data_IF_017537201986
#
_entry.id   IF_017537201986
#
_cell.length_a   1.000
_cell.length_b   1.000
_cell.length_c   1.000
_cell.angle_alpha   90.00
_cell.angle_beta   90.00
_cell.angle_gamma   90.00
#
_symmetry.space_group_name_H-M   'P 1'
#
loop_
_entity.id
_entity.type
_entity.pdbx_description
1 polymer ?
#
# COMPACT_ATOMS: atom_id res chain seq x y z
N UNK A 1 61.49 -29.72 28.86
CA UNK A 1 60.74 -29.96 29.44
C UNK A 1 60.05 -28.87 29.93
N UNK A 2 58.67 -28.73 29.61
CA UNK A 2 57.57 -27.87 30.55
C UNK A 2 56.48 -27.80 29.83
N UNK A 3 56.02 -28.62 29.63
CA UNK A 3 54.15 -28.60 28.93
C UNK A 3 53.11 -27.67 30.02
N UNK A 4 51.54 -27.30 29.34
CA UNK A 4 50.80 -27.23 29.72
C UNK A 4 50.61 -25.84 29.65
N UNK A 5 49.82 -25.22 28.63
CA UNK A 5 48.82 -23.78 28.65
C UNK A 5 47.21 -24.53 28.83
N UNK A 6 46.52 -24.79 29.99
CA UNK A 6 44.96 -25.22 29.85
C UNK A 6 44.07 -24.44 29.08
N UNK A 7 43.47 -24.64 29.01
CA UNK A 7 42.07 -23.89 27.88
C UNK A 7 41.29 -23.69 28.75
N UNK A 8 40.30 -22.63 28.70
CA UNK A 8 39.05 -22.21 29.04
C UNK A 8 38.37 -21.67 27.34
N UNK A 9 38.06 -22.06 26.34
CA UNK A 9 37.17 -21.94 25.82
C UNK A 9 35.61 -21.69 26.76
N UNK A 10 35.15 -20.32 26.91
CA UNK A 10 33.65 -19.98 27.27
C UNK A 10 32.93 -19.51 26.32
N UNK A 11 32.57 -20.16 25.27
CA UNK A 11 31.42 -19.50 24.17
C UNK A 11 29.80 -19.70 24.91
N UNK A 12 29.55 -18.93 25.68
CA UNK A 12 28.26 -18.69 26.15
C UNK A 12 27.17 -18.07 25.08
N UNK A 13 27.03 -19.23 24.24
CA UNK A 13 25.76 -19.49 23.01
C UNK A 13 24.21 -19.10 23.80
N UNK A 14 23.88 -17.97 24.16
CA UNK A 14 22.55 -17.90 24.26
C UNK A 14 21.52 -17.90 23.08
N UNK A 15 21.16 -19.27 22.97
CA UNK A 15 20.14 -19.31 21.94
C UNK A 15 18.95 -19.24 22.38
N UNK A 16 18.57 -17.87 22.26
CA UNK A 16 16.92 -17.36 22.65
C UNK A 16 15.98 -18.01 21.41
N UNK A 17 15.64 -18.95 21.11
CA UNK A 17 14.30 -19.17 20.63
C UNK A 17 13.36 -18.78 20.57
N UNK A 18 13.22 -17.64 20.44
CA UNK A 18 11.77 -17.16 20.16
C UNK A 18 10.51 -18.00 19.34
N UNK A 19 10.41 -18.69 19.30
CA UNK A 19 8.80 -19.60 19.12
C UNK A 19 7.64 -18.52 18.83
N UNK A 20 8.04 -18.13 17.64
CA UNK A 20 7.21 -16.85 17.19
C UNK A 20 5.72 -17.75 16.64
N UNK A 21 5.16 -18.00 17.36
CA UNK A 21 3.78 -18.16 17.34
C UNK A 21 3.05 -17.14 16.02
N UNK A 22 3.27 -16.89 14.85
CA UNK A 22 3.30 -16.54 14.17
C UNK A 22 1.11 -17.01 13.50
N UNK A 23 0.43 -16.56 14.56
CA UNK A 23 -0.79 -17.02 13.71
C UNK A 23 -1.27 -15.68 12.76
N UNK A 24 -1.00 -16.36 11.41
CA UNK A 24 -1.51 -15.74 10.22
C UNK A 24 -2.64 -15.98 10.53
N UNK A 25 -3.35 -14.63 10.92
CA UNK A 25 -4.23 -14.60 10.54
C UNK A 25 -5.03 -14.20 9.18
N UNK A 26 -5.79 -14.95 8.50
CA UNK A 26 -6.40 -14.52 6.79
C UNK A 26 -7.04 -13.45 7.02
N UNK A 27 -6.68 -12.76 7.25
CA UNK A 27 -7.21 -10.94 6.43
C UNK A 27 -7.86 -11.57 5.71
N UNK A 28 -9.49 -11.50 5.83
CA UNK A 28 -10.41 -11.32 5.28
C UNK A 28 -10.60 -9.93 4.01
N UNK A 29 -9.70 -9.61 3.24
CA UNK A 29 -9.35 -8.43 3.26
C UNK A 29 -10.26 -8.43 1.61
N UNK A 30 -11.87 -8.79 2.11
CA UNK A 30 -12.95 -8.13 1.42
C UNK A 30 -12.92 -6.68 1.05
N UNK A 31 -12.66 -5.66 0.27
CA UNK A 31 -12.93 -4.55 0.14
C UNK A 31 -14.32 -4.31 -0.23
N UNK A 32 -14.81 -3.93 1.32
CA UNK A 32 -16.79 -3.83 1.02
C UNK A 32 -16.71 -2.50 1.40
N UNK A 33 -17.04 -1.76 -0.41
CA UNK A 33 -17.42 -0.36 -0.63
C UNK A 33 -19.01 -0.10 -0.27
N UNK A 34 -19.31 -0.12 0.87
CA UNK A 34 -20.39 0.40 1.15
C UNK A 34 -20.19 1.81 0.70
N UNK A 35 -19.55 2.79 0.57
CA UNK A 35 -19.41 3.91 0.18
C UNK A 35 -17.93 4.39 -0.60
N UNK A 36 -17.33 3.86 -1.29
CA UNK A 36 -16.18 4.47 -1.79
C UNK A 36 -15.76 5.53 -2.18
N UNK A 37 -15.06 6.28 -1.97
CA UNK A 37 -14.47 7.79 -1.93
C UNK A 37 -14.08 7.63 -3.96
N UNK A 38 -14.31 8.66 -4.26
CA UNK A 38 -13.70 8.89 -6.07
C UNK A 38 -12.38 9.11 -5.86
N UNK A 39 -11.56 8.87 -6.50
CA UNK A 39 -10.27 9.28 -6.45
C UNK A 39 -9.24 10.06 -7.78
N UNK A 40 -8.37 10.77 -7.81
CA UNK A 40 -7.86 10.73 -8.96
C UNK A 40 -6.21 10.84 -8.66
N UNK A 41 -4.88 10.47 -9.69
CA UNK A 41 -4.15 10.68 -9.47
C UNK A 41 -3.19 12.19 -9.89
N UNK A 42 -2.31 12.75 -8.86
CA UNK A 42 -2.23 14.11 -9.29
C UNK A 42 -0.77 13.61 -9.96
N UNK A 43 -0.75 14.52 -11.11
CA UNK A 43 0.95 14.81 -11.88
C UNK A 43 1.58 14.52 -10.60
N UNK A 44 3.18 14.48 -11.14
CA UNK A 44 4.31 14.70 -9.89
C UNK A 44 4.47 15.62 -10.51
N UNK A 45 4.80 16.87 -9.07
CA UNK A 45 5.73 18.14 -9.27
C UNK A 45 7.26 18.12 -9.63
N UNK A 46 7.57 17.16 -9.53
CA UNK A 46 9.16 17.21 -9.44
C UNK A 46 9.51 15.60 -10.72
N UNK A 47 8.64 14.89 -11.61
CA UNK A 47 8.94 14.14 -13.20
C UNK A 47 7.81 14.68 -14.00
N UNK A 48 8.15 13.95 -14.84
CA UNK A 48 7.38 13.79 -16.42
C UNK A 48 6.29 12.27 -16.07
N UNK A 49 6.40 11.72 -14.97
CA UNK A 49 6.05 10.20 -14.40
C UNK A 49 4.63 10.71 -14.66
N UNK A 50 3.70 9.69 -15.42
CA UNK A 50 2.47 9.78 -15.72
C UNK A 50 2.06 8.68 -15.36
N UNK A 51 2.96 7.64 -14.74
CA UNK A 51 2.85 6.66 -14.14
C UNK A 51 2.63 6.32 -12.42
N UNK A 52 2.01 5.77 -11.71
CA UNK A 52 1.76 5.42 -10.10
C UNK A 52 2.03 4.31 -9.91
N UNK A 53 2.41 3.82 -8.22
CA UNK A 53 3.08 3.12 -7.95
C UNK A 53 1.76 1.98 -7.43
N UNK A 54 1.65 1.15 -7.77
CA UNK A 54 0.82 0.06 -6.47
C UNK A 54 1.13 -1.10 -5.57
N UNK A 55 1.02 -0.27 -4.33
CA UNK A 55 1.17 -1.21 -3.04
C UNK A 55 0.15 -2.81 -2.68
N UNK A 56 0.79 -3.55 -1.62
CA UNK A 56 0.27 -4.27 -1.19
C UNK A 56 0.60 -4.74 0.07
N UNK A 57 -0.16 -4.92 0.97
CA UNK A 57 -0.10 -5.32 2.38
C UNK A 57 0.59 -6.92 2.18
N UNK A 58 1.22 -7.17 3.22
CA UNK A 58 2.00 -8.08 3.49
C UNK A 58 2.40 -8.34 4.92
N UNK A 59 2.03 -9.00 5.51
CA UNK A 59 2.34 -9.03 7.19
C UNK A 59 2.09 -7.87 7.67
N UNK A 60 1.13 -7.61 7.81
CA UNK A 60 1.00 -6.17 8.17
C UNK A 60 1.90 -5.22 7.43
N UNK A 61 2.63 -4.96 6.85
CA UNK A 61 3.53 -3.98 6.17
C UNK A 61 3.23 -3.72 4.57
N UNK A 62 3.01 -2.24 4.19
CA UNK A 62 2.96 -2.23 2.94
C UNK A 62 4.04 -2.03 2.22
N UNK A 63 3.97 -3.07 1.24
CA UNK A 63 5.19 -3.52 0.07
C UNK A 63 4.79 -2.93 -1.25
N UNK A 64 5.82 -2.65 -1.58
CA UNK A 64 6.25 -1.78 -3.42
C UNK A 64 5.83 -2.89 -3.86
N UNK A 65 4.69 -3.32 -5.13
CA UNK A 65 4.60 -3.82 -6.20
C UNK A 65 5.81 -3.71 -7.48
N UNK A 66 5.79 -4.33 -8.38
CA UNK A 66 6.28 -4.02 -10.17
C UNK A 66 5.50 -3.13 -10.84
N UNK A 67 3.84 -3.29 -10.60
CA UNK A 67 2.73 -2.92 -10.77
C UNK A 67 3.18 -1.41 -10.81
N UNK A 68 2.68 -0.96 -12.16
CA UNK A 68 2.55 0.68 -12.57
C UNK A 68 1.10 1.19 -12.82
N UNK A 69 0.31 1.80 -12.58
CA UNK A 69 -0.97 2.35 -13.30
C UNK A 69 -0.77 3.62 -13.89
N UNK A 70 -0.81 3.89 -15.42
CA UNK A 70 -1.33 5.12 -15.64
C UNK A 70 -2.38 6.29 -14.96
N UNK A 71 -1.91 7.52 -14.92
CA UNK A 71 -2.83 7.88 -14.76
C UNK A 71 -4.05 8.49 -15.74
N UNK A 72 -3.59 8.68 -16.37
CA UNK A 72 -4.52 9.24 -17.77
C UNK A 72 -4.65 7.77 -18.48
N UNK A 73 -5.68 8.00 -19.50
CA UNK A 73 -6.03 7.33 -20.87
C UNK A 73 -6.44 8.05 -22.06
N UNK A 74 -7.05 7.48 -22.80
CA UNK A 74 -6.92 8.18 -24.47
C UNK A 74 -8.24 8.90 -23.69
N UNK A 75 -8.97 8.50 -22.83
CA UNK A 75 -10.58 9.41 -22.04
C UNK A 75 -10.19 10.33 -21.55
N UNK A 76 -9.09 10.71 -21.06
CA UNK A 76 -8.65 11.65 -19.97
C UNK A 76 -8.10 11.10 -18.78
N UNK A 77 -8.46 11.81 -17.39
CA UNK A 77 -7.70 10.94 -16.06
C UNK A 77 -9.15 10.20 -15.68
N UNK A 78 -8.05 8.85 -15.40
CA UNK A 78 -8.85 7.90 -14.65
C UNK A 78 -9.07 7.99 -13.16
N UNK A 79 -10.17 7.43 -12.81
CA UNK A 79 -10.72 7.96 -11.40
C UNK A 79 -10.94 6.30 -11.06
N UNK A 80 -10.91 6.52 -9.36
CA UNK A 80 -10.78 5.22 -8.92
C UNK A 80 -11.58 5.38 -7.62
N UNK A 81 -12.52 3.97 -7.52
CA UNK A 81 -13.40 3.89 -6.19
C UNK A 81 -12.02 2.96 -5.18
N UNK A 82 -12.31 4.04 -4.22
CA UNK A 82 -11.17 3.83 -3.26
C UNK A 82 -11.97 4.37 -1.82
N UNK A 83 -11.21 3.70 -0.58
CA UNK A 83 -11.17 3.17 0.61
C UNK A 83 -10.30 4.10 1.47
N UNK A 84 -9.96 4.77 2.29
CA UNK A 84 -9.24 5.37 2.97
C UNK A 84 -8.86 4.25 3.87
N UNK A 85 -7.31 3.86 4.46
CA UNK A 85 -7.23 3.12 5.64
C UNK A 85 -5.73 3.46 6.17
N UNK A 86 -5.32 3.66 7.42
CA UNK A 86 -4.72 4.30 8.43
C UNK A 86 -4.05 2.55 8.77
N UNK A 87 -2.55 2.14 7.93
CA UNK A 87 -1.54 1.31 8.06
C UNK A 87 -0.20 1.70 8.63
N UNK A 88 -0.16 1.46 9.63
CA UNK A 88 1.30 2.28 10.28
C UNK A 88 1.41 3.42 10.14
N UNK A 89 0.69 4.02 10.46
CA UNK A 89 0.14 5.50 11.09
C UNK A 89 0.13 6.05 9.53
N UNK A 90 0.40 5.59 8.98
CA UNK A 90 0.26 6.27 7.20
C UNK A 90 -1.00 6.10 6.68
N UNK A 91 -1.30 6.90 5.71
CA UNK A 91 -2.97 6.59 4.79
C UNK A 91 -2.51 6.13 3.73
N UNK A 92 -3.43 5.28 3.48
CA UNK A 92 -3.38 4.56 1.97
C UNK A 92 -4.75 4.15 1.58
N UNK A 93 -4.89 4.37 0.12
CA UNK A 93 -6.20 4.29 -0.60
C UNK A 93 -6.81 3.04 -0.91
N UNK A 94 -6.93 2.41 -0.54
CA UNK A 94 -7.66 0.69 -1.32
C UNK A 94 -8.46 0.91 -2.23
N UNK A 95 -7.87 0.10 -3.12
CA UNK A 95 -8.57 0.51 -4.53
C UNK A 95 -9.17 -1.12 -5.06
N UNK A 96 -8.77 -2.05 -4.56
CA UNK A 96 -9.58 -3.25 -4.93
C UNK A 96 -8.57 -4.31 -4.08
N UNK A 97 -8.89 -5.72 -3.99
CA UNK A 97 -8.47 -7.02 -3.41
C UNK A 97 -6.81 -6.63 -2.91
N UNK A 98 -6.41 -6.58 -2.05
CA UNK A 98 -5.21 -6.36 -1.78
C UNK A 98 -4.36 -5.13 -1.92
N UNK A 99 -5.03 -4.31 -2.73
CA UNK A 99 -4.08 -3.16 -4.13
C UNK A 99 -4.26 -1.71 -2.90
N UNK A 100 -3.27 -1.11 -3.53
CA UNK A 100 -3.11 0.08 -2.14
C UNK A 100 -2.74 1.53 -3.12
N UNK A 101 -2.85 2.55 -3.25
CA UNK A 101 -2.28 3.52 -3.34
C UNK A 101 -1.88 4.20 -1.97
N UNK A 102 -0.71 5.09 -2.67
CA UNK A 102 0.00 5.78 -0.98
C UNK A 102 -1.15 6.72 -1.27
N UNK A 103 -1.50 7.76 0.21
CA UNK A 103 -1.83 8.99 -0.51
C UNK A 103 -1.09 10.00 -1.05
N UNK A 104 0.22 10.27 -1.00
CA UNK A 104 1.07 11.08 -2.13
C UNK A 104 0.83 10.86 -3.46
N UNK A 105 0.31 12.28 -3.72
CA UNK A 105 -0.46 12.71 -4.98
C UNK A 105 -1.75 11.74 -5.17
N UNK A 106 -2.27 11.59 -4.60
CA UNK A 106 -3.90 11.02 -4.46
C UNK A 106 -5.00 12.24 -4.06
N UNK A 107 -5.96 12.85 -4.92
CA UNK A 107 -6.72 13.31 -4.85
C UNK A 107 -8.61 13.02 -4.50
N UNK A 108 -8.81 13.80 -3.39
CA UNK A 108 -10.79 13.09 -3.74
C UNK A 108 -11.30 13.64 -4.39
N UNK A 109 -12.42 13.12 -5.45
CA UNK A 109 -13.06 13.95 -6.17
C UNK A 109 -14.45 13.95 -5.38
N UNK A 110 -14.75 15.51 -4.90
CA UNK A 110 -16.55 15.76 -4.49
C UNK A 110 -17.35 15.39 -5.84
N UNK A 111 -18.01 14.37 -6.08
CA UNK A 111 -18.93 13.73 -6.98
C UNK A 111 -20.02 14.45 -6.92
N UNK A 112 -20.21 14.65 -5.69
CA UNK A 112 -21.99 15.41 -5.39
C UNK A 112 -21.83 17.05 -6.24
N UNK A 113 -20.67 17.52 -5.86
CA UNK A 113 -20.24 18.80 -6.68
C UNK A 113 -20.14 18.99 -8.48
N UNK A 114 -19.69 17.80 -8.51
CA UNK A 114 -19.08 17.65 -9.96
C UNK A 114 -20.44 17.09 -11.06
N UNK A 115 -21.53 16.43 -10.22
CA UNK A 115 -23.24 16.15 -10.76
C UNK A 115 -23.45 17.59 -10.80
N UNK A 116 -23.44 18.33 -9.83
CA UNK A 116 -24.07 19.95 -9.85
C UNK A 116 -23.89 20.83 -11.10
N UNK A 117 -22.12 20.80 -11.36
CA UNK A 117 -21.42 21.24 -12.49
C UNK A 117 -21.93 20.25 -14.24
N UNK A 118 -22.81 19.26 -13.58
CA UNK A 118 -23.08 18.62 -15.10
C UNK A 118 -21.80 18.08 -15.79
N UNK A 119 -20.83 17.37 -14.76
CA UNK A 119 -19.69 16.96 -14.79
C UNK A 119 -19.80 15.30 -14.63
N UNK A 120 -20.09 14.59 -15.56
CA UNK A 120 -20.02 12.92 -15.31
C UNK A 120 -18.94 12.23 -15.41
N UNK A 121 -18.42 11.26 -13.91
CA UNK A 121 -17.63 11.05 -13.69
C UNK A 121 -17.93 9.21 -14.38
N UNK A 122 -17.62 8.93 -15.44
CA UNK A 122 -18.02 7.56 -16.07
C UNK A 122 -16.97 6.52 -16.07
N UNK A 123 -15.53 7.06 -16.22
CA UNK A 123 -14.22 6.43 -16.63
C UNK A 123 -13.66 5.86 -14.86
N UNK A 124 -14.34 4.94 -14.25
CA UNK A 124 -13.38 4.37 -13.16
C UNK A 124 -12.62 2.94 -13.90
N UNK A 125 -11.51 2.81 -13.01
CA UNK A 125 -10.78 1.76 -13.24
C UNK A 125 -10.74 0.60 -12.98
N UNK A 126 -11.62 0.27 -11.78
CA UNK A 126 -11.57 -0.60 -11.22
C UNK A 126 -13.22 -1.13 -10.56
#
# INVERSE_FOLDING_TARGET
MKKLFIAALTSLALVLSLSSNVAVAKSNDNFNPKNPETIVISASETSNSNKYRVYKLKNKKMVATKKKVSINNKKGIRHWKAESKKINNKTWWKIGKNQYFKASRVETVNVARSKKLGIKINNYAN
#
